data_IF_397817731093
#
_entry.id   IF_397817731093
#
_cell.length_a   1.000
_cell.length_b   1.000
_cell.length_c   1.000
_cell.angle_alpha   90.00
_cell.angle_beta   90.00
_cell.angle_gamma   90.00
#
_symmetry.space_group_name_H-M   'P 1'
#
loop_
_entity.id
_entity.type
_entity.pdbx_description
1 polymer ?
#
# COMPACT_ATOMS: atom_id res chain seq x y z
N UNK A 1 -23.72 -40.82 32.73
CA UNK A 1 -23.55 -39.30 32.85
C UNK A 1 -23.09 -38.49 32.03
N UNK A 2 -23.72 -37.78 31.78
CA UNK A 2 -23.95 -37.31 30.77
C UNK A 2 -23.07 -35.44 30.34
N UNK A 3 -22.06 -35.87 28.73
CA UNK A 3 -20.86 -35.23 28.49
C UNK A 3 -21.81 -33.51 28.58
N UNK A 4 -20.40 -33.05 29.01
CA UNK A 4 -21.15 -31.09 28.89
C UNK A 4 -20.51 -30.67 27.81
N UNK A 5 -21.84 -30.59 27.03
CA UNK A 5 -22.03 -29.92 25.59
C UNK A 5 -21.04 -28.37 25.85
N UNK A 6 -19.76 -28.08 25.13
CA UNK A 6 -19.01 -27.05 24.97
C UNK A 6 -20.25 -25.84 23.48
N UNK A 7 -20.53 -25.23 24.03
CA UNK A 7 -21.07 -24.21 22.68
C UNK A 7 -19.84 -23.62 21.86
N UNK A 8 -20.18 -23.53 20.92
CA UNK A 8 -19.74 -23.16 20.12
C UNK A 8 -19.32 -21.92 19.89
N UNK A 9 -17.96 -21.31 20.36
CA UNK A 9 -17.82 -19.42 20.47
C UNK A 9 -17.79 -19.05 19.20
N UNK A 10 -18.69 -18.15 18.70
CA UNK A 10 -18.93 -17.60 17.57
C UNK A 10 -17.61 -16.66 17.32
N UNK A 11 -17.43 -16.82 15.81
CA UNK A 11 -16.60 -15.98 15.55
C UNK A 11 -16.03 -14.70 15.31
N UNK A 12 -15.44 -13.48 16.15
CA UNK A 12 -15.53 -12.38 16.73
C UNK A 12 -15.78 -11.59 14.78
N UNK A 13 -16.78 -11.69 14.23
CA UNK A 13 -17.44 -9.93 13.70
C UNK A 13 -17.59 -8.80 14.23
N UNK A 14 -16.31 -8.26 14.58
CA UNK A 14 -16.61 -6.85 15.00
C UNK A 14 -15.43 -5.68 15.06
N UNK A 15 -15.08 -5.58 13.76
CA UNK A 15 -14.22 -4.17 13.82
C UNK A 15 -14.25 -3.96 12.06
N UNK A 16 -15.42 -3.64 11.43
CA UNK A 16 -15.40 -2.92 9.86
C UNK A 16 -16.80 -1.83 10.12
N UNK A 17 -16.91 -0.93 11.04
CA UNK A 17 -17.58 0.61 11.00
C UNK A 17 -16.76 1.23 12.09
N UNK A 18 -15.90 2.41 11.60
CA UNK A 18 -16.58 3.42 10.94
C UNK A 18 -15.20 3.95 9.99
N UNK A 19 -15.62 4.22 8.89
CA UNK A 19 -14.56 5.59 8.24
C UNK A 19 -15.57 6.30 7.66
N UNK A 20 -15.92 6.95 8.28
CA UNK A 20 -16.30 8.59 8.00
C UNK A 20 -15.65 9.27 7.18
N UNK A 21 -16.13 9.44 5.37
CA UNK A 21 -15.48 10.12 4.77
C UNK A 21 -15.69 11.38 5.14
N UNK A 22 -14.46 12.00 5.87
CA UNK A 22 -14.47 13.32 6.04
C UNK A 22 -12.36 13.68 5.38
N UNK A 23 -12.46 14.28 4.28
CA UNK A 23 -11.24 14.66 3.73
C UNK A 23 -11.79 15.43 2.52
N UNK A 24 -12.90 16.55 2.67
CA UNK A 24 -13.26 17.48 1.67
C UNK A 24 -13.67 18.76 2.56
N UNK A 25 -12.45 18.91 2.85
CA UNK A 25 -12.74 20.82 3.15
C UNK A 25 -10.84 21.28 3.36
N UNK A 26 -10.71 21.73 2.21
CA UNK A 26 -9.36 23.25 2.30
C UNK A 26 -10.39 24.02 2.76
N UNK A 27 -10.43 24.60 3.64
CA UNK A 27 -10.73 25.39 4.44
C UNK A 27 -10.43 26.66 3.92
N UNK A 28 -11.30 27.55 3.19
CA UNK A 28 -11.01 29.11 2.70
C UNK A 28 -11.30 29.74 4.27
N UNK A 29 -10.51 30.10 4.90
CA UNK A 29 -10.49 30.85 6.29
C UNK A 29 -11.84 32.16 5.80
N UNK A 30 -12.89 32.02 6.69
CA UNK A 30 -13.91 33.25 6.66
C UNK A 30 -13.70 34.02 7.69
N UNK A 31 -12.64 34.97 7.61
CA UNK A 31 -13.11 35.81 9.00
C UNK A 31 -14.52 36.52 9.32
N UNK A 32 -14.33 36.64 10.60
CA UNK A 32 -16.35 36.94 9.97
C UNK A 32 -16.23 38.99 10.30
N UNK A 33 -17.28 39.29 9.71
CA UNK A 33 -17.89 40.39 10.03
C UNK A 33 -19.53 40.26 10.77
N UNK A 34 -19.73 40.67 11.86
CA UNK A 34 -21.51 40.70 11.79
C UNK A 34 -21.85 42.00 11.59
N UNK A 35 -22.99 42.14 10.48
CA UNK A 35 -24.18 43.25 10.61
C UNK A 35 -25.74 43.02 10.27
N UNK A 36 -26.50 43.23 10.67
CA UNK A 36 -27.82 42.64 10.17
C UNK A 36 -28.38 43.62 8.96
N UNK A 37 -29.54 43.37 8.12
CA UNK A 37 -30.35 43.72 8.08
C UNK A 37 -30.79 42.88 6.41
N UNK A 38 -32.14 42.70 6.74
CA UNK A 38 -33.72 42.58 6.23
C UNK A 38 -33.05 42.36 4.34
N UNK A 39 -34.24 41.54 3.83
CA UNK A 39 -35.07 41.31 2.70
C UNK A 39 -34.80 41.70 1.51
N UNK A 40 -34.37 40.77 0.88
CA UNK A 40 -35.16 40.94 -0.94
C UNK A 40 -34.87 39.33 -1.59
N UNK A 41 -35.87 38.80 -1.78
CA UNK A 41 -35.82 37.78 -2.67
C UNK A 41 -35.72 37.52 -4.15
N UNK A 42 -35.03 37.03 -4.65
CA UNK A 42 -35.02 36.48 -6.01
C UNK A 42 -33.05 36.43 -6.50
N UNK A 43 -33.36 35.15 -6.80
CA UNK A 43 -32.10 35.22 -7.69
C UNK A 43 -30.75 34.16 -6.91
N UNK A 44 -31.36 33.28 -6.27
CA UNK A 44 -30.56 32.30 -5.70
C UNK A 44 -30.41 30.82 -6.36
N UNK A 45 -32.05 30.57 -7.62
CA UNK A 45 -32.32 28.70 -7.58
C UNK A 45 -31.18 28.70 -8.96
N UNK A 46 -30.60 29.89 -9.69
CA UNK A 46 -29.39 28.97 -10.71
C UNK A 46 -28.12 28.30 -9.84
N UNK A 47 -27.72 28.94 -9.10
CA UNK A 47 -26.35 28.48 -8.59
C UNK A 47 -26.48 27.80 -7.94
N UNK A 48 -27.89 27.05 -7.03
CA UNK A 48 -28.00 25.85 -6.39
C UNK A 48 -28.66 24.69 -7.18
N UNK A 49 -29.23 24.94 -8.45
CA UNK A 49 -29.29 23.57 -9.46
C UNK A 49 -27.80 23.65 -9.83
N UNK A 50 -27.18 24.88 -10.46
CA UNK A 50 -26.04 23.95 -11.18
C UNK A 50 -24.80 23.22 -10.20
N UNK A 51 -24.72 23.97 -8.91
CA UNK A 51 -24.04 23.16 -8.01
C UNK A 51 -24.47 21.63 -7.63
N UNK A 52 -25.74 21.74 -7.38
CA UNK A 52 -26.39 20.31 -7.32
C UNK A 52 -26.04 19.14 -8.78
N UNK A 53 -26.10 20.33 -10.18
CA UNK A 53 -25.81 19.45 -11.21
C UNK A 53 -24.18 18.66 -11.25
N UNK A 54 -23.34 19.71 -10.89
CA UNK A 54 -22.08 19.46 -11.15
C UNK A 54 -21.86 18.18 -9.89
N UNK A 55 -22.06 18.90 -8.75
CA UNK A 55 -22.28 17.21 -7.73
C UNK A 55 -22.36 15.61 -8.25
N UNK A 56 -23.78 15.95 -8.94
CA UNK A 56 -23.98 14.93 -9.41
C UNK A 56 -23.25 13.95 -10.44
N UNK A 57 -22.51 14.81 -11.28
CA UNK A 57 -21.70 14.61 -12.35
C UNK A 57 -20.47 13.91 -12.46
N UNK A 58 -19.72 13.82 -10.72
CA UNK A 58 -18.80 12.96 -10.35
C UNK A 58 -19.14 11.69 -10.35
N UNK A 59 -18.65 11.46 -11.36
CA UNK A 59 -18.78 9.47 -11.38
C UNK A 59 -17.84 9.10 -10.18
N UNK A 60 -18.86 8.02 -9.08
CA UNK A 60 -17.99 7.43 -8.23
C UNK A 60 -16.64 7.35 -8.82
N UNK A 61 -15.96 7.46 -7.92
CA UNK A 61 -14.64 6.73 -8.04
C UNK A 61 -14.43 5.36 -8.25
N UNK A 62 -14.11 4.78 -9.44
CA UNK A 62 -13.89 3.46 -9.60
C UNK A 62 -13.54 2.41 -8.46
N UNK A 63 -14.37 1.39 -8.22
CA UNK A 63 -13.77 1.45 -6.54
C UNK A 63 -12.54 0.57 -7.42
N UNK A 64 -11.51 0.56 -6.53
CA UNK A 64 -10.27 -0.22 -7.11
C UNK A 64 -10.50 -1.76 -7.22
N UNK A 65 -10.07 -2.73 -8.32
CA UNK A 65 -10.32 -4.17 -8.55
C UNK A 65 -9.77 -4.83 -7.26
N UNK A 66 -8.65 -4.56 -6.58
CA UNK A 66 -8.41 -5.50 -5.64
C UNK A 66 -9.28 -5.02 -4.46
N UNK A 67 -10.07 -4.11 -4.58
CA UNK A 67 -10.98 -4.39 -2.83
C UNK A 67 -11.72 -5.72 -3.11
N UNK A 68 -11.74 -6.65 -2.30
CA UNK A 68 -12.24 -8.06 -1.77
C UNK A 68 -10.92 -9.06 -2.81
N UNK A 69 -9.88 -8.89 -3.08
CA UNK A 69 -9.12 -9.70 -3.43
C UNK A 69 -7.57 -9.81 -2.70
N UNK A 70 -8.17 -8.46 -1.58
CA UNK A 70 -6.71 -8.36 -0.78
C UNK A 70 -6.77 -8.63 0.79
N UNK A 71 -5.73 -9.71 1.36
CA UNK A 71 -6.14 -9.64 3.01
C UNK A 71 -5.06 -9.35 3.44
N UNK A 72 -5.30 -9.11 4.71
CA UNK A 72 -4.26 -8.55 5.89
C UNK A 72 -3.61 -10.62 6.42
N UNK A 73 -2.21 -10.40 6.35
CA UNK A 73 -1.62 -11.75 7.09
C UNK A 73 -0.69 -10.99 8.23
N UNK A 74 -0.07 -12.11 8.51
CA UNK A 74 1.48 -12.15 9.63
C UNK A 74 2.00 -12.91 9.06
N UNK A 75 3.37 -11.50 8.24
CA UNK A 75 4.81 -12.44 8.40
C UNK A 75 5.63 -12.67 9.63
N UNK A 76 6.24 -13.57 9.48
CA UNK A 76 7.79 -13.47 10.68
C UNK A 76 8.95 -13.15 9.97
N UNK A 77 9.15 -12.37 11.24
CA UNK A 77 10.74 -11.16 10.85
C UNK A 77 11.96 -11.57 11.29
N UNK A 78 11.99 -12.95 11.87
CA UNK A 78 13.22 -13.74 12.56
C UNK A 78 14.32 -13.51 11.64
N UNK A 79 14.21 -13.18 10.61
CA UNK A 79 15.71 -12.96 9.22
C UNK A 79 15.35 -11.28 9.28
N UNK A 80 14.69 -10.56 9.54
CA UNK A 80 14.57 -8.94 9.59
C UNK A 80 15.82 -8.10 10.73
N UNK A 81 15.81 -7.15 10.17
CA UNK A 81 16.85 -6.37 10.66
C UNK A 81 16.16 -5.10 11.01
N UNK A 82 15.71 -4.56 13.25
CA UNK A 82 15.79 -3.44 13.28
C UNK A 82 15.33 -2.41 12.28
N UNK A 83 15.88 -2.09 11.28
CA UNK A 83 15.84 -1.55 10.50
C UNK A 83 15.22 -1.63 9.05
N UNK A 84 15.16 -2.76 9.06
CA UNK A 84 14.30 -3.12 7.67
C UNK A 84 12.76 -3.20 8.40
N UNK A 85 12.48 -3.61 9.49
CA UNK A 85 11.20 -3.29 10.43
C UNK A 85 10.55 -1.96 10.20
N UNK A 86 11.82 -0.96 11.01
CA UNK A 86 11.38 0.23 11.22
C UNK A 86 11.35 0.85 9.61
N UNK A 87 11.80 0.31 9.02
CA UNK A 87 11.45 1.13 7.59
C UNK A 87 10.22 0.95 6.82
N UNK A 88 9.66 -0.39 6.85
CA UNK A 88 9.10 -0.94 6.65
C UNK A 88 7.45 -0.52 6.99
N UNK A 89 7.44 -0.45 8.38
CA UNK A 89 6.55 0.42 9.20
C UNK A 89 6.34 1.54 9.21
N UNK A 90 7.19 2.19 8.65
CA UNK A 90 7.26 4.01 8.19
C UNK A 90 6.88 4.40 6.75
N UNK A 91 6.85 3.67 5.60
CA UNK A 91 6.89 3.67 4.71
C UNK A 91 5.08 2.97 4.11
N UNK A 92 5.18 1.80 4.90
CA UNK A 92 3.49 0.92 4.10
C UNK A 92 2.74 1.22 5.14
N UNK A 93 3.59 1.84 6.36
CA UNK A 93 2.38 2.31 7.93
C UNK A 93 1.75 0.09 8.06
N UNK A 94 2.27 -0.17 8.14
CA UNK A 94 2.59 -1.96 8.95
C UNK A 94 2.60 -1.63 10.20
N UNK A 95 1.84 -2.90 10.96
CA UNK A 95 1.88 -2.71 12.23
C UNK A 95 3.03 -3.88 12.44
N UNK A 96 3.83 -3.87 13.45
CA UNK A 96 4.79 -5.12 14.11
C UNK A 96 4.72 -5.14 15.55
N UNK A 97 4.60 -6.70 15.54
CA UNK A 97 3.97 -7.29 17.14
C UNK A 97 5.62 -7.80 17.09
N UNK A 98 6.71 -7.04 18.19
CA UNK A 98 8.01 -7.51 18.70
C UNK A 98 7.97 -8.64 19.51
N UNK A 99 7.11 -8.93 20.50
CA UNK A 99 6.77 -9.94 21.12
C UNK A 99 6.98 -11.37 20.27
N UNK A 100 5.67 -11.50 19.56
CA UNK A 100 5.48 -12.52 18.09
C UNK A 100 6.70 -12.46 17.14
N UNK A 101 7.76 -11.43 17.26
CA UNK A 101 8.39 -10.99 16.23
C UNK A 101 7.16 -11.40 14.35
N UNK A 102 6.46 -10.73 14.47
CA UNK A 102 5.94 -11.10 13.11
C UNK A 102 4.96 -9.01 13.02
N UNK A 103 5.20 -8.87 11.26
CA UNK A 103 4.91 -7.62 10.96
C UNK A 103 3.77 -8.02 9.45
N UNK A 104 2.64 -6.98 9.80
CA UNK A 104 1.86 -6.83 8.83
C UNK A 104 2.03 -6.93 7.45
N UNK A 105 1.71 -7.20 6.49
CA UNK A 105 1.83 -7.55 5.04
C UNK A 105 0.24 -7.91 4.41
N UNK A 106 0.37 -7.34 3.14
CA UNK A 106 -0.95 -7.80 2.47
C UNK A 106 -1.23 -8.62 0.98
N UNK A 107 -1.60 -9.99 1.12
CA UNK A 107 -1.97 -11.14 0.49
C UNK A 107 -2.64 -10.33 -1.09
N UNK A 108 -2.57 -10.64 -2.22
CA UNK A 108 -3.36 -10.03 -3.15
C UNK A 108 -3.16 -10.99 -4.21
N UNK A 109 -4.18 -11.76 -4.55
CA UNK A 109 -3.86 -13.27 -5.82
C UNK A 109 -2.68 -13.71 -5.52
N UNK A 110 -2.53 -14.32 -4.39
CA UNK A 110 -1.61 -15.15 -3.36
C UNK A 110 0.16 -14.15 -3.86
N UNK A 111 -0.15 -13.20 -4.17
CA UNK A 111 1.41 -12.40 -4.09
C UNK A 111 1.65 -11.50 -2.80
N UNK A 112 2.38 -11.30 -2.08
CA UNK A 112 2.77 -10.88 -1.19
C UNK A 112 2.96 -8.97 -1.20
N UNK A 113 2.59 -8.43 -0.45
CA UNK A 113 3.15 -6.59 -0.42
C UNK A 113 2.98 -6.23 0.78
N UNK A 114 4.12 -5.52 0.96
CA UNK A 114 4.34 -5.26 2.63
C UNK A 114 3.14 -3.57 3.06
N UNK A 115 2.83 -3.28 1.93
CA UNK A 115 1.69 -1.81 2.45
C UNK A 115 0.42 -2.26 1.62
N UNK A 116 -0.42 -1.69 2.19
CA UNK A 116 -1.83 -1.26 1.52
C UNK A 116 -2.58 -0.23 1.49
N UNK A 117 -2.79 0.64 0.41
CA UNK A 117 -3.82 1.56 0.19
C UNK A 117 -5.18 2.02 -0.06
N UNK A 118 -6.04 1.27 0.46
CA UNK A 118 -7.06 0.90 0.00
C UNK A 118 -7.92 2.24 -1.35
N UNK A 119 -7.79 3.23 -0.51
CA UNK A 119 -8.15 4.27 -0.91
C UNK A 119 -7.36 5.69 -1.88
N UNK A 120 -5.96 4.75 -2.33
CA UNK A 120 -5.27 5.17 -3.45
C UNK A 120 -5.16 3.90 -4.69
N UNK A 121 -5.85 2.85 -4.48
CA UNK A 121 -5.57 1.38 -4.85
C UNK A 121 -4.05 1.31 -5.05
N UNK A 122 -3.10 1.25 -4.18
CA UNK A 122 -1.84 1.42 -4.07
C UNK A 122 -1.58 0.11 -3.05
N UNK A 123 -0.31 -0.42 -3.56
CA UNK A 123 0.31 -1.05 -2.56
C UNK A 123 1.80 -0.63 -2.68
N UNK A 124 2.53 -1.07 -1.62
CA UNK A 124 3.62 -0.47 -1.69
C UNK A 124 4.72 -1.52 -1.02
N UNK A 125 6.08 -1.58 -1.32
CA UNK A 125 7.33 -2.93 -1.13
C UNK A 125 8.37 -1.85 -0.56
N UNK A 126 8.65 -2.52 0.62
CA UNK A 126 10.07 -1.22 1.10
C UNK A 126 11.51 -2.31 1.38
N UNK A 127 12.01 -1.70 0.91
CA UNK A 127 13.39 -2.04 0.77
C UNK A 127 14.69 -1.42 1.97
N UNK A 128 14.93 -2.04 2.57
CA UNK A 128 16.17 -1.25 3.66
C UNK A 128 17.38 -2.05 3.43
N UNK A 129 18.62 -1.60 3.51
CA UNK A 129 19.64 -1.98 3.48
C UNK A 129 20.16 -2.80 2.19
N UNK A 130 19.40 -2.37 1.29
CA UNK A 130 20.06 -3.21 0.09
C UNK A 130 21.57 -2.46 -0.31
N UNK A 131 22.11 -1.83 -0.33
CA UNK A 131 23.30 -1.27 -0.89
C UNK A 131 24.58 -1.94 -0.20
N UNK A 132 24.43 -2.96 0.67
CA UNK A 132 25.17 -3.88 1.02
C UNK A 132 25.86 -4.97 -0.05
N UNK A 133 24.41 -5.00 -1.05
CA UNK A 133 24.50 -6.07 -2.09
C UNK A 133 25.28 -5.56 -3.45
N UNK A 134 25.13 -4.15 -3.57
CA UNK A 134 26.28 -3.54 -4.63
C UNK A 134 27.71 -3.13 -4.07
N UNK A 135 28.29 -3.20 -5.18
CA UNK A 135 29.52 -2.49 -5.25
C UNK A 135 29.89 -1.76 -6.70
N UNK A 136 30.10 -0.16 -6.92
CA UNK A 136 30.46 0.33 -7.94
C UNK A 136 28.61 0.79 -8.66
N UNK A 137 27.90 0.13 -7.84
CA UNK A 137 26.36 0.53 -8.84
C UNK A 137 25.98 -0.63 -9.23
N UNK A 138 26.93 -1.80 -9.14
CA UNK A 138 26.25 -3.18 -9.50
C UNK A 138 26.35 -3.94 -8.65
N UNK A 139 25.25 -5.53 -8.59
CA UNK A 139 25.58 -6.19 -7.98
C UNK A 139 26.60 -7.22 -7.98
N UNK A 140 26.71 -7.17 -6.40
CA UNK A 140 27.84 -8.34 -5.75
C UNK A 140 27.55 -9.48 -6.76
N UNK A 141 28.73 -10.54 -6.80
CA UNK A 141 28.72 -11.62 -7.33
C UNK A 141 27.84 -12.59 -6.27
N UNK A 142 27.83 -12.22 -5.57
CA UNK A 142 27.32 -13.15 -4.23
C UNK A 142 25.63 -12.93 -4.26
N UNK A 143 24.92 -11.82 -4.98
CA UNK A 143 24.21 -10.90 -4.89
C UNK A 143 23.05 -11.31 -6.19
N UNK A 144 24.60 -11.29 -7.29
CA UNK A 144 24.23 -11.95 -8.56
C UNK A 144 23.94 -13.10 -8.74
N UNK A 145 25.02 -14.06 -8.41
CA UNK A 145 25.34 -15.45 -9.08
C UNK A 145 25.29 -16.40 -8.07
N UNK A 146 25.73 -16.15 -6.96
CA UNK A 146 25.51 -17.23 -5.69
C UNK A 146 24.65 -18.02 -6.02
N UNK A 147 23.89 -19.18 -5.78
CA UNK A 147 22.67 -19.79 -5.85
C UNK A 147 23.47 -21.29 -4.65
N UNK A 148 22.59 -21.05 -3.53
CA UNK A 148 23.03 -22.00 -2.33
C UNK A 148 22.39 -23.88 -3.17
N UNK A 149 21.48 -24.32 -3.47
CA UNK A 149 21.37 -25.26 -4.58
C UNK A 149 20.92 -24.72 -6.13
N UNK A 150 21.68 -25.37 -6.71
CA UNK A 150 21.18 -24.97 -8.69
C UNK A 150 19.72 -25.11 -8.58
N UNK A 151 18.71 -25.04 -8.33
CA UNK A 151 17.34 -24.90 -8.05
C UNK A 151 17.24 -23.66 -7.65
N UNK A 152 17.70 -23.68 -6.72
CA UNK A 152 17.37 -21.96 -5.92
C UNK A 152 17.65 -20.54 -6.53
N UNK A 153 16.90 -19.68 -6.55
CA UNK A 153 17.10 -18.34 -7.26
C UNK A 153 18.16 -17.72 -6.17
N UNK A 154 18.94 -17.00 -7.29
CA UNK A 154 20.45 -15.91 -6.37
C UNK A 154 19.04 -14.62 -5.99
N UNK A 155 20.04 -13.83 -4.78
CA UNK A 155 19.49 -12.81 -4.06
C UNK A 155 18.38 -11.32 -5.03
N UNK A 156 19.44 -11.01 -6.05
CA UNK A 156 18.93 -10.66 -7.48
C UNK A 156 17.74 -11.61 -8.69
N UNK A 157 17.88 -12.76 -8.79
CA UNK A 157 16.44 -13.42 -9.05
C UNK A 157 15.66 -13.43 -8.23
N UNK A 158 15.88 -13.70 -6.80
CA UNK A 158 14.48 -13.35 -6.26
C UNK A 158 14.07 -12.01 -6.21
N UNK A 159 14.93 -11.01 -6.12
CA UNK A 159 14.21 -9.72 -5.92
C UNK A 159 13.36 -9.22 -7.29
N UNK A 160 14.14 -9.68 -8.40
CA UNK A 160 13.64 -9.94 -9.96
C UNK A 160 12.25 -10.39 -9.73
N UNK A 161 12.11 -11.63 -9.51
CA UNK A 161 10.66 -12.27 -9.27
C UNK A 161 9.77 -11.79 -8.36
N UNK A 162 10.08 -11.15 -7.13
CA UNK A 162 8.95 -10.47 -6.48
C UNK A 162 8.36 -9.45 -7.32
N UNK A 163 9.13 -8.27 -8.01
CA UNK A 163 8.67 -7.14 -8.84
C UNK A 163 8.01 -7.55 -10.07
N UNK A 164 8.29 -9.19 -10.51
CA UNK A 164 7.40 -9.56 -11.44
C UNK A 164 6.17 -10.24 -10.83
N UNK A 165 6.40 -10.96 -10.29
CA UNK A 165 4.86 -11.23 -9.21
C UNK A 165 4.12 -10.13 -8.98
N UNK A 166 4.20 -9.11 -8.44
CA UNK A 166 3.61 -7.96 -7.68
C UNK A 166 2.95 -7.10 -8.97
N UNK A 167 3.96 -6.89 -9.91
CA UNK A 167 3.32 -6.62 -11.20
C UNK A 167 2.22 -7.08 -12.08
N UNK A 168 2.66 -8.57 -11.76
CA UNK A 168 1.71 -9.30 -12.53
C UNK A 168 0.08 -9.73 -11.86
N UNK A 169 0.33 -9.60 -10.53
CA UNK A 169 -0.92 -9.96 -9.66
C UNK A 169 -1.38 -8.03 -10.13
N UNK A 170 -1.02 -6.88 -10.20
CA UNK A 170 -1.71 -5.75 -10.70
C UNK A 170 -2.50 -5.29 -12.38
N UNK A 171 -1.61 -6.56 -13.10
CA UNK A 171 -1.95 -6.39 -14.09
C UNK A 171 -3.21 -7.36 -14.64
N UNK A 172 -3.27 -8.33 -13.67
CA UNK A 172 -4.54 -9.23 -13.45
C UNK A 172 -5.40 -8.38 -13.13
N UNK A 173 -5.69 -7.15 -12.13
CA UNK A 173 -6.59 -6.18 -11.74
C UNK A 173 -6.82 -5.01 -12.95
N UNK A 174 -6.40 -5.54 -14.59
CA UNK A 174 -6.48 -4.30 -15.08
C UNK A 174 -5.42 -3.45 -15.25
N UNK A 175 -4.61 -3.36 -15.23
CA UNK A 175 -3.33 -2.24 -14.72
C UNK A 175 -3.84 -1.35 -13.54
N UNK A 176 -4.94 -1.39 -13.06
CA UNK A 176 -5.26 -0.28 -12.18
C UNK A 176 -4.41 -0.23 -10.98
N UNK A 177 -4.38 -1.08 -9.81
CA UNK A 177 -3.46 -0.88 -8.90
C UNK A 177 -2.19 -0.92 -9.09
N UNK A 178 -1.38 0.03 -8.74
CA UNK A 178 -0.07 -0.14 -8.59
C UNK A 178 1.14 -0.62 -7.36
N UNK A 179 2.03 -0.58 -7.21
CA UNK A 179 2.88 -1.25 -6.69
C UNK A 179 4.29 0.00 -7.01
N UNK A 180 4.23 0.63 -5.73
CA UNK A 180 5.50 1.73 -5.15
C UNK A 180 6.53 1.15 -4.34
N UNK A 181 7.70 0.62 -4.92
CA UNK A 181 8.82 0.04 -4.64
C UNK A 181 10.00 1.41 -3.73
N UNK A 182 10.23 1.02 -2.34
CA UNK A 182 10.60 2.73 -2.17
C UNK A 182 11.80 1.54 -1.23
N UNK A 183 13.15 2.55 -1.74
CA UNK A 183 14.43 1.82 -0.95
C UNK A 183 14.87 3.08 -0.06
N UNK A 184 15.43 2.40 0.77
CA UNK A 184 16.03 3.32 2.04
C UNK A 184 17.18 4.07 1.36
N UNK A 185 18.17 2.97 0.13
CA UNK A 185 19.23 3.69 -0.36
C UNK A 185 19.33 3.66 -1.72
N UNK A 186 20.41 4.78 -1.86
CA UNK A 186 20.16 5.40 -2.87
C UNK A 186 21.00 4.44 -4.07
N UNK A 187 21.80 3.56 -4.02
CA UNK A 187 22.29 2.49 -5.43
C UNK A 187 21.64 1.77 -5.44
N UNK A 188 21.02 1.10 -4.39
CA UNK A 188 20.20 -0.21 -5.43
C UNK A 188 18.54 0.34 -5.64
N UNK A 189 18.31 1.85 -5.08
CA UNK A 189 17.32 2.58 -5.57
C UNK A 189 17.56 2.42 -7.52
N UNK A 190 18.80 2.83 -7.96
CA UNK A 190 19.42 3.59 -8.83
C UNK A 190 19.34 2.52 -10.22
N UNK A 191 20.17 1.05 -9.30
CA UNK A 191 19.88 0.07 -10.24
C UNK A 191 18.37 -0.82 -10.44
N UNK A 192 17.39 -0.85 -8.99
CA UNK A 192 16.38 -1.38 -9.43
C UNK A 192 15.72 -0.52 -10.40
N UNK A 193 15.23 0.51 -9.97
CA UNK A 193 14.53 1.82 -11.42
C UNK A 193 15.20 1.47 -12.71
N UNK A 194 16.48 1.08 -13.21
CA UNK A 194 16.65 0.19 -14.51
C UNK A 194 16.39 -0.73 -14.88
N UNK A 195 16.56 -1.79 -14.04
CA UNK A 195 16.20 -3.10 -13.68
C UNK A 195 14.24 -3.21 -14.00
N UNK A 196 13.59 -2.43 -13.39
CA UNK A 196 12.13 -2.52 -13.04
C UNK A 196 11.19 -1.46 -14.36
N UNK A 197 12.25 -1.37 -15.03
CA UNK A 197 11.38 -0.28 -16.70
C UNK A 197 10.86 -1.63 -17.05
N UNK A 198 10.64 -2.55 -17.32
CA UNK A 198 9.38 -3.48 -17.80
C UNK A 198 8.23 -3.61 -17.19
N UNK A 199 8.19 -3.58 -16.32
CA UNK A 199 7.10 -3.64 -15.27
C UNK A 199 6.29 -2.57 -14.97
N UNK A 200 5.33 -2.42 -15.88
CA UNK A 200 4.67 -1.36 -15.90
C UNK A 200 3.97 -0.51 -14.86
N UNK A 201 3.74 -2.03 -13.86
CA UNK A 201 2.77 -1.09 -12.51
C UNK A 201 3.73 -0.68 -10.92
N UNK A 202 4.52 -0.80 -11.34
CA UNK A 202 5.99 -0.84 -10.51
C UNK A 202 6.54 0.61 -11.11
N UNK A 203 6.25 1.15 -9.49
CA UNK A 203 7.28 2.75 -9.81
C UNK A 203 8.52 2.67 -8.69
N UNK A 204 9.54 2.99 -8.63
CA UNK A 204 10.74 2.98 -7.53
C UNK A 204 10.96 4.42 -7.06
N UNK A 205 10.99 4.14 -5.97
CA UNK A 205 11.13 5.71 -5.15
C UNK A 205 12.60 5.23 -4.41
N UNK A 206 13.47 6.59 -4.39
CA UNK A 206 14.53 6.73 -2.63
C UNK A 206 13.43 7.58 -1.72
N UNK A 207 13.75 6.79 -0.69
CA UNK A 207 12.64 7.35 0.67
C UNK A 207 13.54 7.49 1.77
N UNK A 208 14.35 7.75 1.92
CA UNK A 208 15.58 7.78 3.28
C UNK A 208 14.40 8.08 4.62
#
# INVERSE_FOLDING_TARGET
MPLPLLAPAAPALLAAAEWTLAACAAGLAAVGVMESTKDKEGEQDKAKADTQTIASSRTECEKCPAIGNVTMVWEKTTSYSEITIAYQTKIAGTIYNPELNIIETWLCMDTNFDGWKPAQCLFLEAKALYDQFFEDGLPKWFYAEFKKKPTDKTGLESMMWQAERQNNACASLKNIPKSHWHFLQPISYGYFTKAFVKFINIKTFNTP
#
